data_IF_130492308428
#
_entry.id   IF_130492308428
#
_cell.length_a   1.000
_cell.length_b   1.000
_cell.length_c   1.000
_cell.angle_alpha   90.00
_cell.angle_beta   90.00
_cell.angle_gamma   90.00
#
_symmetry.space_group_name_H-M   'P 1'
#
loop_
_entity.id
_entity.type
_entity.pdbx_description
1 polymer ?
#
# COMPACT_ATOMS: atom_id res chain seq x y z
N UNK A 1 14.25 18.81 -0.97
CA UNK A 1 12.98 18.75 -0.11
C UNK A 1 12.13 17.50 -0.17
N UNK A 2 11.97 16.65 1.05
CA UNK A 2 11.21 15.24 0.63
C UNK A 2 10.15 15.40 -0.36
N UNK A 3 9.99 14.11 -0.94
CA UNK A 3 8.94 13.75 -1.84
C UNK A 3 8.09 12.92 -1.27
N UNK A 4 8.56 12.95 0.01
CA UNK A 4 7.70 11.39 0.67
C UNK A 4 5.98 11.75 0.38
N UNK A 5 5.31 12.99 0.94
CA UNK A 5 4.24 13.24 0.43
C UNK A 5 3.52 12.84 -1.13
N UNK A 6 4.07 13.29 -1.71
CA UNK A 6 3.87 12.99 -3.66
C UNK A 6 4.24 11.79 -3.85
N UNK A 7 5.31 10.85 -3.27
CA UNK A 7 4.73 9.70 -3.14
C UNK A 7 4.10 8.81 -3.36
N UNK A 8 3.52 9.41 -1.77
CA UNK A 8 2.38 8.40 -0.96
C UNK A 8 1.16 8.78 -1.86
N UNK A 9 0.58 10.12 -2.21
CA UNK A 9 -0.33 10.64 -2.92
C UNK A 9 -0.36 9.96 -4.42
N UNK A 10 0.22 10.12 -5.59
CA UNK A 10 0.62 9.22 -6.67
C UNK A 10 0.30 7.21 -6.08
N UNK A 11 1.17 7.14 -5.10
CA UNK A 11 1.27 5.67 -4.93
C UNK A 11 0.19 5.18 -4.65
N UNK A 12 -0.94 5.62 -3.80
CA UNK A 12 -1.89 5.79 -3.20
C UNK A 12 -3.27 5.68 -4.63
N UNK A 13 -2.85 6.90 -5.28
CA UNK A 13 -3.87 6.64 -6.44
C UNK A 13 -3.59 5.23 -7.56
N UNK A 14 -2.42 5.26 -7.67
CA UNK A 14 -1.46 3.96 -8.24
C UNK A 14 -2.50 2.69 -8.06
N UNK A 15 -2.45 2.64 -7.09
CA UNK A 15 -2.89 1.50 -6.47
C UNK A 15 -3.99 1.16 -6.16
N UNK A 16 -4.61 2.27 -5.69
CA UNK A 16 -6.52 2.44 -5.84
C UNK A 16 -6.81 2.15 -7.36
N UNK A 17 -6.59 2.80 -8.45
CA UNK A 17 -6.72 2.24 -9.67
C UNK A 17 -6.56 0.83 -10.62
N UNK A 18 -5.43 0.46 -9.48
CA UNK A 18 -5.56 -1.10 -10.13
C UNK A 18 -6.35 -1.96 -9.46
N UNK A 19 -6.31 -1.41 -8.51
CA UNK A 19 -7.10 -2.77 -7.69
C UNK A 19 -8.88 -2.14 -7.52
N UNK A 20 -9.07 -1.18 -7.66
CA UNK A 20 -10.81 -0.91 -7.98
C UNK A 20 -11.42 -0.71 -9.25
N UNK A 21 -10.29 -0.32 -10.27
CA UNK A 21 -11.19 -0.09 -11.10
C UNK A 21 -10.33 -0.42 -12.84
N UNK A 22 -9.37 -1.15 -13.07
CA UNK A 22 -8.73 -1.70 -13.75
C UNK A 22 -9.30 -2.71 -14.32
N UNK A 23 -8.86 -3.75 -15.47
CA UNK A 23 -9.79 -4.91 -16.31
C UNK A 23 -9.65 -6.02 -15.04
N UNK A 24 -8.58 -6.23 -14.76
CA UNK A 24 -8.20 -7.23 -13.78
C UNK A 24 -8.53 -7.22 -12.02
N UNK A 25 -9.54 -6.30 -12.41
CA UNK A 25 -10.18 -5.70 -10.95
C UNK A 25 -11.36 -6.78 -10.24
N UNK A 26 -10.93 -7.11 -8.95
CA UNK A 26 -12.14 -8.55 -8.17
C UNK A 26 -12.76 -7.55 -7.57
N UNK A 27 -14.27 -8.04 -7.25
CA UNK A 27 -14.65 -7.67 -5.71
C UNK A 27 -13.97 -7.91 -4.54
N UNK A 28 -13.15 -8.73 -4.05
CA UNK A 28 -11.62 -8.94 -2.83
C UNK A 28 -11.00 -7.62 -3.22
N UNK A 29 -10.42 -7.41 -4.34
CA UNK A 29 -9.15 -6.17 -4.56
C UNK A 29 -10.16 -4.70 -4.21
N UNK A 30 -10.86 -4.57 -4.64
CA UNK A 30 -12.26 -3.28 -4.28
C UNK A 30 -12.08 -3.53 -3.18
N UNK A 31 -13.00 -4.63 -2.23
CA UNK A 31 -13.01 -4.32 -0.88
C UNK A 31 -11.86 -4.81 -0.06
N UNK A 32 -10.66 -4.61 -0.16
CA UNK A 32 -9.47 -4.80 0.26
C UNK A 32 -8.98 -3.44 0.48
N UNK A 33 -8.49 -2.77 -0.67
CA UNK A 33 -8.26 -1.63 -1.13
C UNK A 33 -9.09 -0.62 -1.08
N UNK A 34 -10.82 -0.54 -0.74
CA UNK A 34 -11.22 0.77 -0.20
C UNK A 34 -10.77 1.61 0.46
N UNK A 35 -10.13 1.39 1.47
CA UNK A 35 -9.71 1.97 2.63
C UNK A 35 -8.50 3.40 2.02
N UNK A 36 -7.87 2.39 1.25
CA UNK A 36 -6.96 3.31 -0.01
C UNK A 36 -7.40 4.28 -0.45
N UNK A 37 -8.53 3.45 -0.95
CA UNK A 37 -8.97 4.52 -2.25
C UNK A 37 -9.64 6.19 -1.48
N UNK A 38 -10.10 5.86 -0.70
CA UNK A 38 -10.86 6.50 -0.06
C UNK A 38 -9.90 7.80 0.97
N UNK A 39 -8.50 7.25 1.43
CA UNK A 39 -7.60 7.80 1.50
C UNK A 39 -6.79 8.99 0.22
N UNK A 40 -6.68 7.75 -0.68
CA UNK A 40 -6.25 8.74 -1.63
C UNK A 40 -6.92 10.45 -2.06
N UNK A 41 -8.43 9.82 -1.82
CA UNK A 41 -9.15 11.11 -2.22
C UNK A 41 -9.24 12.23 -1.54
N UNK A 42 -8.63 11.85 0.01
CA UNK A 42 -8.91 12.88 1.01
C UNK A 42 -7.46 13.83 1.35
N UNK A 43 -6.85 12.90 1.40
CA UNK A 43 -5.08 13.55 1.54
C UNK A 43 -4.88 14.60 0.67
N UNK A 44 -4.38 15.56 0.50
CA UNK A 44 -3.98 17.17 0.51
C UNK A 44 -2.69 17.40 0.63
N UNK A 45 -2.08 17.87 -0.16
CA UNK A 45 -0.99 19.02 0.90
C UNK A 45 -1.94 19.79 1.79
N UNK A 46 -0.51 19.85 2.98
CA UNK A 46 -1.46 21.02 4.05
C UNK A 46 -2.31 20.70 4.30
N UNK A 47 -3.74 19.40 4.13
CA UNK A 47 -4.64 19.37 4.95
C UNK A 47 -4.50 18.38 5.95
N UNK A 48 -3.45 17.59 5.92
CA UNK A 48 -3.19 16.36 7.05
C UNK A 48 -2.41 17.06 8.70
N UNK A 49 -2.58 16.68 9.35
CA UNK A 49 -1.82 17.12 10.60
C UNK A 49 -0.48 15.97 10.92
N UNK A 50 -0.64 14.66 10.08
CA UNK A 50 0.70 14.05 9.96
C UNK A 50 1.54 14.41 9.76
N UNK A 51 2.71 14.51 10.41
CA UNK A 51 4.37 14.07 9.84
C UNK A 51 4.25 13.42 8.66
N UNK A 52 5.28 13.70 7.59
CA UNK A 52 5.48 12.52 6.55
C UNK A 52 5.67 11.36 6.63
N UNK A 53 6.59 10.89 7.98
CA UNK A 53 7.20 9.62 8.53
C UNK A 53 5.87 8.81 9.25
N UNK A 54 5.03 9.18 9.52
CA UNK A 54 3.64 9.13 10.80
C UNK A 54 2.42 8.41 9.15
N UNK A 55 2.62 9.63 8.36
CA UNK A 55 1.94 9.16 7.12
C UNK A 55 2.01 8.11 6.19
N UNK A 56 3.68 7.95 6.28
CA UNK A 56 3.85 7.02 5.49
C UNK A 56 4.05 5.68 5.71
N UNK A 57 4.30 5.46 7.24
CA UNK A 57 3.85 4.55 8.14
C UNK A 57 2.57 3.91 8.09
N UNK A 58 1.63 4.52 8.29
CA UNK A 58 0.22 4.52 7.88
C UNK A 58 -0.52 3.68 6.44
N UNK A 59 0.40 4.29 5.56
CA UNK A 59 0.14 4.05 4.11
C UNK A 59 0.57 2.92 4.01
N UNK A 60 1.65 2.48 4.45
CA UNK A 60 2.39 0.72 4.23
C UNK A 60 1.67 -0.01 5.51
N UNK A 61 1.01 0.74 6.29
CA UNK A 61 0.42 -0.40 7.35
C UNK A 61 -1.06 -0.87 6.27
N UNK A 62 -1.18 0.30 5.80
CA UNK A 62 -3.22 -0.32 5.00
C UNK A 62 -2.76 -0.94 4.03
N UNK A 63 -1.81 -0.49 3.12
CA UNK A 63 -1.20 -1.55 1.52
C UNK A 63 -1.23 -3.26 2.25
N UNK A 64 -0.59 -2.92 3.48
CA UNK A 64 -0.19 -4.83 4.11
C UNK A 64 -1.12 -4.98 4.53
N UNK A 65 -2.16 -4.51 4.87
CA UNK A 65 -3.39 -5.31 5.55
C UNK A 65 -3.99 -5.79 4.37
N UNK A 66 -4.59 -4.83 3.29
CA UNK A 66 -4.79 -5.38 2.00
C UNK A 66 -4.23 -6.20 1.36
N UNK A 67 -2.76 -6.24 1.65
CA UNK A 67 -2.27 -7.51 0.51
C UNK A 67 -2.60 -8.95 1.54
N UNK A 68 -2.52 -8.49 2.67
CA UNK A 68 -2.79 -9.55 3.57
C UNK A 68 -4.03 -10.52 3.31
N UNK A 69 -5.02 -9.45 3.19
CA UNK A 69 -6.21 -9.89 2.97
C UNK A 69 -6.75 -11.15 1.58
N UNK A 70 -6.16 -9.77 0.33
CA UNK A 70 -5.88 -10.85 -0.70
C UNK A 70 -4.94 -11.96 -1.11
N UNK A 71 -3.96 -12.00 -0.13
CA UNK A 71 -2.98 -13.15 0.20
C UNK A 71 -3.91 -14.63 0.54
N UNK A 72 -4.69 -14.26 1.99
CA UNK A 72 -5.96 -15.43 2.26
C UNK A 72 -6.86 -15.62 1.35
N UNK A 73 -7.48 -14.59 0.58
CA UNK A 73 -8.23 -14.78 -0.47
C UNK A 73 -8.32 -15.27 -1.74
N UNK A 74 -6.94 -15.09 -2.17
CA UNK A 74 -6.87 -15.29 -3.87
C UNK A 74 -5.48 -16.03 -3.79
N UNK A 75 -5.12 -17.05 -4.06
CA UNK A 75 -4.14 -17.83 -4.29
C UNK A 75 -2.66 -17.50 -4.88
N UNK A 76 -3.31 -17.12 -6.26
CA UNK A 76 -2.31 -16.62 -7.16
C UNK A 76 -1.82 -14.70 -6.72
N UNK A 77 -2.22 -14.35 -5.89
CA UNK A 77 -2.15 -12.70 -5.54
C UNK A 77 -1.11 -11.90 -5.81
N UNK A 78 0.24 -13.35 -5.38
CA UNK A 78 1.50 -12.71 -5.62
C UNK A 78 2.33 -12.95 -6.61
N UNK A 79 1.57 -13.48 -8.21
CA UNK A 79 2.15 -13.31 -9.12
C UNK A 79 1.22 -12.34 -10.08
N UNK A 80 0.28 -11.44 -9.31
CA UNK A 80 -0.66 -10.01 -9.76
C UNK A 80 0.31 -9.06 -10.19
N UNK A 81 0.06 -8.20 -11.09
CA UNK A 81 0.55 -6.86 -11.06
C UNK A 81 0.22 -5.71 -10.00
N UNK A 82 -1.15 -5.82 -9.38
CA UNK A 82 -0.87 -5.06 -7.79
C UNK A 82 -0.43 -5.55 -6.80
N UNK A 83 0.13 -6.70 -6.36
CA UNK A 83 1.13 -7.24 -5.55
C UNK A 83 2.92 -6.58 -5.94
N UNK A 84 2.82 -6.70 -7.42
CA UNK A 84 4.10 -6.03 -7.68
C UNK A 84 4.20 -4.45 -7.06
N UNK A 85 3.22 -3.89 -7.53
CA UNK A 85 2.82 -2.10 -7.01
C UNK A 85 2.77 -1.85 -6.05
N UNK A 86 2.21 -2.92 -5.07
CA UNK A 86 2.02 -2.76 -3.41
C UNK A 86 3.78 -2.87 -3.05
N UNK A 87 4.72 -3.75 -3.66
CA UNK A 87 5.82 -3.56 -2.89
C UNK A 87 6.49 -2.80 -3.59
N UNK A 88 6.49 -2.22 -5.10
CA UNK A 88 7.10 -0.91 -5.41
C UNK A 88 6.74 0.07 -4.36
N UNK A 89 5.65 0.33 -3.96
CA UNK A 89 5.28 1.40 -3.26
C UNK A 89 6.00 1.50 -2.04
N UNK A 90 6.15 -0.01 -1.02
CA UNK A 90 6.86 -0.07 0.08
C UNK A 90 8.21 0.39 0.32
N UNK A 91 8.47 -0.20 -0.94
CA UNK A 91 10.19 0.04 -1.01
C UNK A 91 10.20 1.50 -1.67
N UNK A 92 9.83 2.13 -2.43
CA UNK A 92 10.04 3.76 -2.51
C UNK A 92 10.01 4.27 -1.64
N UNK A 93 9.05 3.92 -0.85
CA UNK A 93 8.63 5.25 0.69
C UNK A 93 9.62 4.96 1.66
N UNK A 94 10.68 3.76 1.63
CA UNK A 94 11.54 3.28 2.16
C UNK A 94 12.87 3.65 1.91
N UNK A 95 12.55 3.98 0.90
CA UNK A 95 14.36 4.50 0.34
C UNK A 95 14.01 6.39 0.19
N UNK A 96 13.17 6.79 0.55
CA UNK A 96 12.84 8.38 0.02
C UNK A 96 13.40 8.84 1.65
N UNK A 97 12.55 7.33 2.94
CA UNK A 97 12.63 7.96 4.07
C UNK A 97 14.40 7.34 4.57
N UNK A 98 14.90 7.17 3.84
CA UNK A 98 16.10 6.56 4.05
C UNK A 98 16.40 5.13 5.16
N UNK A 99 15.10 4.47 5.62
CA UNK A 99 14.94 3.44 6.01
C UNK A 99 15.48 2.37 5.59
N UNK A 100 16.14 1.55 7.08
CA UNK A 100 17.39 0.76 6.80
C UNK A 100 16.40 -0.56 6.52
N UNK A 101 17.73 -1.51 5.97
CA UNK A 101 17.54 -2.34 5.31
C UNK A 101 16.55 -3.23 6.28
N UNK A 102 16.81 -3.35 7.17
CA UNK A 102 16.02 -4.22 8.15
C UNK A 102 14.32 -3.73 8.77
N UNK A 103 14.36 -3.04 8.46
CA UNK A 103 12.37 -2.08 8.93
C UNK A 103 12.21 -2.34 7.32
N UNK A 104 13.17 -2.19 6.38
CA UNK A 104 12.37 -2.59 4.98
C UNK A 104 12.26 -3.87 4.95
N UNK A 105 12.83 -4.73 4.64
CA UNK A 105 12.60 -6.42 4.60
C UNK A 105 11.45 -6.33 5.90
N UNK A 106 11.47 -5.99 6.46
CA UNK A 106 10.36 -6.07 8.15
C UNK A 106 8.95 -6.55 7.05
N UNK A 107 8.48 -5.35 6.27
CA UNK A 107 7.52 -4.51 6.03
C UNK A 107 7.06 -5.26 5.15
N UNK A 108 8.26 -5.52 3.66
CA UNK A 108 8.04 -6.17 2.89
C UNK A 108 7.34 -7.78 3.09
N UNK A 109 8.60 -8.20 4.03
CA UNK A 109 7.95 -9.72 4.79
C UNK A 109 6.63 -10.08 5.27
N UNK A 110 6.32 -8.90 5.36
CA UNK A 110 5.01 -8.77 6.07
C UNK A 110 3.67 -8.88 4.90
N UNK A 111 4.01 -8.06 3.82
CA UNK A 111 2.70 -8.14 3.22
C UNK A 111 2.40 -9.66 2.15
N UNK A 112 3.81 -10.14 2.40
CA UNK A 112 3.39 -12.05 2.02
C UNK A 112 2.93 -13.21 2.70
N UNK A 113 2.34 -12.14 4.44
CA UNK A 113 1.82 -13.17 5.07
C UNK A 113 0.18 -12.99 4.71
N UNK A 114 -0.72 -14.68 5.12
CA UNK A 114 -1.82 -14.51 4.75
C UNK A 114 -2.47 -13.95 6.63
N UNK A 115 -3.31 -12.86 6.42
CA UNK A 115 -4.58 -12.97 7.91
C UNK A 115 -4.58 -14.43 8.85
N UNK A 116 -4.02 -14.40 9.84
CA UNK A 116 -4.53 -15.74 10.24
C UNK A 116 -5.91 -16.07 10.89
N UNK A 117 -6.31 -17.56 10.54
CA UNK A 117 -7.20 -18.13 10.60
C UNK A 117 -7.06 -18.60 12.01
N UNK A 118 -8.50 -17.99 12.69
CA UNK A 118 -8.94 -18.43 14.26
C UNK A 118 -9.44 -19.75 13.83
#
# INVERSE_FOLDING_TARGET
MSNVFDLIYEGLQVLAEEACNSETSTELSREAFLPLAVLSEVIKPRSTSLSDGDLAARSINLVGVSCKVMNSHQKNFKETDLYHLCKTFITSLCDEMDIDLFHKTYWLSRIDESLPVE
#
